data_IF_731294296582
#
_entry.id   IF_731294296582
#
_cell.length_a   1.000
_cell.length_b   1.000
_cell.length_c   1.000
_cell.angle_alpha   90.00
_cell.angle_beta   90.00
_cell.angle_gamma   90.00
#
_symmetry.space_group_name_H-M   'P 1'
#
loop_
_entity.id
_entity.type
_entity.pdbx_description
1 polymer ?
#
# COMPACT_ATOMS: atom_id res chain seq x y z
N UNK A 1 9.89 44.97 12.92
CA UNK A 1 10.80 43.39 12.66
C UNK A 1 11.00 43.29 13.93
N UNK A 2 10.50 41.74 13.98
CA UNK A 2 10.95 40.64 15.69
C UNK A 2 10.99 39.53 14.87
N UNK A 3 12.18 39.23 14.51
CA UNK A 3 12.27 37.71 14.39
C UNK A 3 12.20 36.56 15.73
N UNK A 4 10.97 36.05 16.08
CA UNK A 4 10.72 35.33 16.94
C UNK A 4 12.04 33.97 16.20
N UNK A 5 12.75 33.56 17.41
CA UNK A 5 13.52 32.78 17.13
C UNK A 5 12.71 31.28 17.65
N UNK A 6 12.18 30.85 16.68
CA UNK A 6 11.37 29.42 16.45
C UNK A 6 12.47 28.43 16.83
N UNK A 7 13.52 28.05 17.82
CA UNK A 7 14.22 26.58 17.82
C UNK A 7 13.14 25.60 17.35
N UNK A 8 13.52 24.92 16.18
CA UNK A 8 13.46 23.89 15.82
C UNK A 8 13.88 22.96 16.60
N UNK A 9 13.32 22.48 17.75
CA UNK A 9 13.44 20.91 17.50
C UNK A 9 13.42 20.13 16.75
N UNK A 10 14.45 20.36 15.77
CA UNK A 10 14.75 18.60 14.87
C UNK A 10 14.44 17.83 15.23
N UNK A 11 13.60 16.56 15.03
CA UNK A 11 13.54 15.47 15.41
C UNK A 11 14.52 14.49 15.85
N UNK A 12 14.59 14.13 17.16
CA UNK A 12 16.19 13.56 17.74
C UNK A 12 16.02 12.05 16.78
N UNK A 13 16.80 12.44 15.58
CA UNK A 13 17.13 10.82 14.89
C UNK A 13 18.26 9.62 15.67
N UNK A 14 18.28 10.26 16.69
CA UNK A 14 19.11 9.15 17.96
C UNK A 14 17.61 8.19 18.48
N UNK A 15 16.83 8.66 18.23
CA UNK A 15 15.53 7.98 19.32
C UNK A 15 14.58 7.51 18.03
N UNK A 16 15.12 7.13 16.85
CA UNK A 16 14.40 6.06 16.02
C UNK A 16 14.92 4.68 16.10
N UNK A 17 14.11 3.84 16.52
CA UNK A 17 14.38 2.43 16.21
C UNK A 17 15.12 1.88 15.07
N UNK A 18 16.12 1.29 15.12
CA UNK A 18 16.77 0.40 14.01
C UNK A 18 15.88 -0.77 13.37
N UNK A 19 14.98 -1.55 14.59
CA UNK A 19 14.13 -2.37 14.39
C UNK A 19 12.30 -1.76 14.94
N UNK A 20 11.70 -2.23 13.94
CA UNK A 20 10.28 -2.40 14.30
C UNK A 20 9.96 -3.39 14.47
N UNK A 21 8.72 -3.99 14.97
CA UNK A 21 8.05 -5.61 15.13
C UNK A 21 7.17 -5.48 15.32
N UNK A 22 5.53 -5.81 13.80
CA UNK A 22 4.34 -5.89 14.16
C UNK A 22 4.20 -7.73 14.18
N UNK A 23 3.66 -8.01 14.86
CA UNK A 23 3.40 -8.96 15.41
C UNK A 23 2.00 -9.79 15.89
N UNK A 24 1.19 -8.46 15.93
CA UNK A 24 -0.16 -8.79 16.46
C UNK A 24 -0.79 -7.49 15.80
N UNK A 25 -2.52 -8.10 15.40
CA UNK A 25 -3.39 -6.77 14.92
C UNK A 25 -3.14 -5.31 16.42
N UNK A 26 -3.22 -4.44 15.82
CA UNK A 26 -3.03 -3.11 16.50
C UNK A 26 -4.25 -2.06 16.12
N UNK A 27 -5.04 -2.11 16.29
CA UNK A 27 -6.28 -1.28 15.78
C UNK A 27 -6.47 0.28 15.77
N UNK A 28 -5.08 1.02 17.08
CA UNK A 28 -5.11 2.34 17.57
C UNK A 28 -4.14 2.94 15.82
N UNK A 29 -3.45 2.12 14.84
CA UNK A 29 -2.65 2.33 13.89
C UNK A 29 -3.50 1.65 12.70
N UNK A 30 -4.41 1.39 12.60
CA UNK A 30 -4.85 0.64 11.60
C UNK A 30 -4.66 -1.10 11.01
N UNK A 31 -3.51 -1.36 11.93
CA UNK A 31 -2.95 -2.73 11.45
C UNK A 31 -3.55 -3.66 12.16
N UNK A 32 -3.84 -4.77 10.76
CA UNK A 32 -4.48 -5.88 11.55
C UNK A 32 -3.17 -6.91 10.69
N UNK A 33 -2.95 -8.17 11.74
CA UNK A 33 -2.67 -9.37 11.48
C UNK A 33 -2.97 -10.16 11.58
N UNK A 34 -2.79 -12.03 11.23
CA UNK A 34 -3.13 -12.89 11.33
C UNK A 34 -3.35 -12.81 12.78
N UNK A 35 -3.95 -14.01 13.31
CA UNK A 35 -4.24 -13.84 14.82
C UNK A 35 -3.31 -15.26 14.54
N UNK A 36 -1.70 -15.25 15.39
CA UNK A 36 -0.75 -15.86 15.24
C UNK A 36 -0.08 -17.60 15.49
N UNK A 37 -0.19 -18.33 14.47
CA UNK A 37 -0.80 -19.87 15.08
C UNK A 37 0.64 -20.52 14.92
N UNK A 38 0.65 -21.29 15.65
CA UNK A 38 2.31 -21.93 16.47
C UNK A 38 2.21 -23.01 14.85
N UNK A 39 3.94 -22.95 14.40
CA UNK A 39 4.45 -24.19 13.21
C UNK A 39 4.89 -24.03 12.70
N UNK A 40 5.74 -25.18 11.91
CA UNK A 40 6.60 -25.06 11.45
C UNK A 40 7.06 -24.16 10.50
N UNK A 41 5.84 -23.53 9.89
CA UNK A 41 6.42 -22.28 8.99
C UNK A 41 6.64 -20.82 9.86
N UNK A 42 5.58 -20.55 10.86
CA UNK A 42 6.21 -19.70 11.59
C UNK A 42 7.55 -19.70 12.58
N UNK A 43 8.37 -21.17 12.88
CA UNK A 43 9.10 -21.27 13.44
C UNK A 43 10.63 -20.82 12.42
N UNK A 44 10.06 -21.05 10.95
CA UNK A 44 10.94 -20.56 9.91
C UNK A 44 11.49 -19.39 10.10
N UNK A 45 10.25 -18.69 9.67
CA UNK A 45 10.11 -16.96 9.69
C UNK A 45 10.80 -16.50 10.63
N UNK A 46 10.42 -16.58 12.15
CA UNK A 46 10.84 -16.42 13.04
C UNK A 46 12.35 -16.28 13.45
N UNK A 47 12.90 -17.49 13.18
CA UNK A 47 14.87 -17.84 12.96
C UNK A 47 15.10 -16.89 12.29
N UNK A 48 14.66 -17.15 10.65
CA UNK A 48 14.97 -16.29 9.43
C UNK A 48 15.70 -14.48 9.96
N UNK A 49 13.89 -13.79 10.67
CA UNK A 49 13.70 -12.45 10.92
C UNK A 49 14.77 -12.61 11.85
N UNK A 50 14.91 -13.41 13.02
CA UNK A 50 16.08 -12.84 14.07
C UNK A 50 17.64 -12.46 13.71
N UNK A 51 17.98 -13.55 12.23
CA UNK A 51 18.97 -13.13 12.05
C UNK A 51 19.48 -12.02 10.92
N UNK A 52 18.17 -11.96 10.73
CA UNK A 52 17.81 -10.45 9.72
C UNK A 52 18.20 -9.39 10.67
N UNK A 53 17.91 -9.27 12.16
CA UNK A 53 17.30 -8.36 13.19
C UNK A 53 18.99 -8.13 13.77
N UNK A 54 19.59 -8.84 13.47
CA UNK A 54 20.78 -9.11 14.31
C UNK A 54 22.12 -8.43 13.34
N UNK A 55 22.26 -9.08 12.16
CA UNK A 55 22.71 -8.65 11.21
C UNK A 55 22.41 -7.35 10.83
N UNK A 56 21.25 -6.48 11.14
CA UNK A 56 21.01 -4.97 10.67
C UNK A 56 20.73 -3.91 11.37
N UNK A 57 21.77 -4.61 12.29
CA UNK A 57 22.59 -3.05 13.66
C UNK A 57 23.19 -1.85 12.93
N UNK A 58 23.73 -2.69 11.67
CA UNK A 58 24.39 -1.68 10.71
C UNK A 58 23.78 -0.84 9.39
N UNK A 59 22.98 -1.38 9.37
CA UNK A 59 21.66 -1.16 8.26
C UNK A 59 20.90 -0.07 8.37
N UNK A 60 20.06 0.32 7.18
CA UNK A 60 19.23 1.33 7.47
C UNK A 60 18.00 0.63 7.88
N UNK A 61 17.23 2.01 8.62
CA UNK A 61 16.03 1.27 9.85
C UNK A 61 15.08 0.12 8.97
N UNK A 62 14.92 -0.98 9.95
CA UNK A 62 14.09 -2.13 9.40
C UNK A 62 12.88 -2.24 10.17
N UNK A 63 11.28 -2.75 9.33
CA UNK A 63 9.95 -3.12 9.86
C UNK A 63 9.89 -4.65 9.27
N UNK A 64 9.59 -5.37 10.43
CA UNK A 64 9.35 -6.43 10.27
C UNK A 64 7.90 -6.99 10.51
N UNK A 65 7.30 -7.01 9.45
CA UNK A 65 5.75 -7.93 9.72
C UNK A 65 4.97 -9.10 9.13
N UNK A 66 5.02 -9.59 10.42
CA UNK A 66 4.50 -10.82 10.50
C UNK A 66 2.74 -11.10 10.11
N UNK A 67 2.69 -11.75 9.13
CA UNK A 67 1.26 -12.09 8.76
C UNK A 67 0.58 -10.99 8.73
N UNK A 68 1.06 -10.12 8.01
CA UNK A 68 -0.27 -8.57 7.82
C UNK A 68 -1.79 -8.90 7.07
N UNK A 69 -2.13 -8.26 7.34
CA UNK A 69 -3.67 -8.69 6.61
C UNK A 69 -3.71 -7.50 5.01
N UNK A 70 -2.83 -8.77 3.85
CA UNK A 70 -3.06 -7.73 2.75
C UNK A 70 -4.28 -7.82 1.86
N UNK A 71 -4.17 -7.41 0.84
CA UNK A 71 -5.37 -7.53 -0.19
C UNK A 71 -5.53 -9.02 -0.80
N UNK A 72 -4.11 -9.79 -1.17
CA UNK A 72 -3.61 -11.06 -1.31
C UNK A 72 -3.14 -11.73 -0.66
N UNK A 73 -3.82 -12.15 1.13
CA UNK A 73 -3.50 -13.32 2.33
C UNK A 73 -2.65 -12.32 2.88
N UNK A 74 -1.78 -13.39 3.43
CA UNK A 74 -1.05 -12.66 4.81
C UNK A 74 0.59 -13.18 4.82
N UNK A 75 1.32 -12.64 4.31
CA UNK A 75 2.74 -12.94 4.12
C UNK A 75 3.55 -12.36 4.76
N UNK A 76 4.82 -12.71 5.46
CA UNK A 76 6.03 -12.35 5.85
C UNK A 76 6.84 -11.08 5.32
N UNK A 77 6.96 -10.11 5.82
CA UNK A 77 7.57 -8.93 5.14
C UNK A 77 8.51 -8.40 6.08
N UNK A 78 9.94 -7.96 5.25
CA UNK A 78 10.94 -7.25 5.67
C UNK A 78 10.94 -6.14 4.34
N UNK A 79 10.85 -4.75 5.51
CA UNK A 79 10.81 -3.27 5.42
C UNK A 79 11.71 -2.48 5.55
N UNK A 80 12.20 -1.80 4.89
CA UNK A 80 13.27 -0.62 5.14
C UNK A 80 12.20 0.13 4.94
N UNK A 81 13.06 1.50 5.64
CA UNK A 81 12.46 2.77 5.98
C UNK A 81 13.60 3.65 5.94
N UNK A 82 13.16 4.83 5.76
CA UNK A 82 13.81 6.65 5.78
C UNK A 82 12.88 7.40 6.86
N UNK A 83 13.46 7.07 8.41
CA UNK A 83 13.23 8.28 9.01
C UNK A 83 13.11 9.61 9.38
N UNK A 84 13.63 9.94 8.10
CA UNK A 84 13.87 11.59 7.94
C UNK A 84 12.95 11.88 7.33
N UNK A 85 12.10 10.81 6.32
CA UNK A 85 11.22 10.68 5.87
C UNK A 85 9.74 11.04 6.88
N UNK A 86 9.91 10.40 7.86
CA UNK A 86 8.74 10.67 8.73
C UNK A 86 8.33 11.61 9.80
N UNK A 87 9.83 12.09 10.20
CA UNK A 87 10.05 13.48 10.59
C UNK A 87 9.42 14.73 9.79
N UNK A 88 8.53 14.42 8.70
CA UNK A 88 8.09 15.81 8.03
C UNK A 88 6.43 15.03 7.61
N UNK A 89 5.87 14.12 8.27
CA UNK A 89 4.69 13.82 8.48
C UNK A 89 3.15 14.74 9.40
N UNK A 90 2.47 15.19 8.76
CA UNK A 90 1.78 16.18 9.21
C UNK A 90 0.36 15.31 9.61
N UNK A 91 -0.40 16.05 10.83
CA UNK A 91 -1.07 14.99 11.56
C UNK A 91 -2.42 14.67 10.65
N UNK A 92 -2.73 15.36 9.67
CA UNK A 92 -4.03 14.72 8.59
C UNK A 92 -3.27 13.02 8.37
N UNK A 93 -2.03 13.10 8.13
CA UNK A 93 -1.75 11.32 7.97
C UNK A 93 -2.44 10.27 8.51
N UNK A 94 -2.73 10.57 10.19
CA UNK A 94 -3.04 9.81 10.58
C UNK A 94 -4.37 9.07 10.61
N UNK A 95 -5.27 10.21 10.08
CA UNK A 95 -6.52 10.05 9.92
C UNK A 95 -6.78 9.07 8.15
N UNK A 96 -5.50 8.78 7.97
CA UNK A 96 -6.14 8.01 5.82
C UNK A 96 -6.68 6.94 6.34
N UNK A 97 -7.49 6.19 5.79
CA UNK A 97 -8.50 5.72 5.47
C UNK A 97 -7.96 4.71 4.31
N UNK A 98 -8.04 3.54 4.17
CA UNK A 98 -7.90 2.97 2.61
C UNK A 98 -8.45 3.28 2.08
N UNK A 99 -9.53 4.44 1.86
CA UNK A 99 -10.05 4.84 0.58
C UNK A 99 -9.64 5.61 0.56
N UNK A 100 -8.29 6.72 0.80
CA UNK A 100 -7.57 7.80 0.43
C UNK A 100 -6.57 7.00 0.49
N UNK A 101 -5.69 5.83 0.99
CA UNK A 101 -4.79 5.44 0.08
C UNK A 101 -5.14 4.64 -1.24
N UNK A 102 -6.46 4.03 -1.64
CA UNK A 102 -6.91 4.18 -3.25
C UNK A 102 -6.47 5.19 -4.12
N UNK A 103 -7.32 6.35 -3.24
CA UNK A 103 -7.56 7.49 -4.05
C UNK A 103 -5.68 8.07 -4.31
N UNK A 104 -4.70 8.10 -3.58
CA UNK A 104 -3.58 8.51 -3.67
C UNK A 104 -2.91 7.58 -5.06
N UNK A 105 -3.08 5.95 -4.64
CA UNK A 105 -2.67 5.45 -6.07
C UNK A 105 -3.01 5.31 -7.59
N UNK A 106 -4.18 5.98 -7.81
CA UNK A 106 -5.33 6.41 -8.90
C UNK A 106 -4.38 7.63 -9.57
N UNK A 107 -4.48 8.65 -8.05
CA UNK A 107 -3.73 9.65 -8.65
C UNK A 107 -2.12 9.91 -9.01
N UNK A 108 -1.63 8.62 -8.96
CA UNK A 108 -0.31 8.23 -9.27
C UNK A 108 -0.36 7.66 -10.34
N UNK A 109 -1.05 6.94 -10.97
CA UNK A 109 -1.21 6.46 -12.06
C UNK A 109 -1.37 7.39 -13.01
N UNK A 110 -1.71 8.89 -13.08
CA UNK A 110 -2.29 9.72 -13.87
C UNK A 110 -1.49 10.84 -13.66
N UNK A 111 -1.56 11.77 -14.56
CA UNK A 111 -0.08 12.99 -14.22
C UNK A 111 -1.45 14.13 -13.21
N UNK A 112 -2.27 14.19 -13.81
CA UNK A 112 -3.25 14.88 -13.40
C UNK A 112 -4.95 14.78 -13.56
N UNK A 113 -5.63 14.89 -12.18
CA UNK A 113 -6.78 14.39 -12.65
C UNK A 113 -7.98 15.17 -12.07
N UNK A 114 -9.12 15.69 -12.83
CA UNK A 114 -10.32 16.29 -12.42
C UNK A 114 -11.23 15.72 -11.41
N UNK A 115 -12.27 16.30 -10.85
CA UNK A 115 -13.03 15.86 -10.06
C UNK A 115 -13.99 14.62 -10.32
N UNK A 116 -14.31 15.06 -12.14
CA UNK A 116 -15.20 14.15 -12.91
C UNK A 116 -15.05 13.26 -12.85
N UNK A 117 -13.54 12.74 -13.55
CA UNK A 117 -12.70 11.43 -13.28
C UNK A 117 -12.82 10.64 -12.00
N UNK A 118 -12.52 11.38 -10.89
CA UNK A 118 -12.43 10.88 -9.38
C UNK A 118 -13.85 10.13 -9.11
N UNK A 119 -14.56 11.32 -9.21
CA UNK A 119 -15.90 10.45 -8.96
C UNK A 119 -16.12 9.90 -9.93
N UNK A 120 -16.68 9.18 -11.17
CA UNK A 120 -16.33 8.50 -12.21
C UNK A 120 -15.50 6.83 -11.53
N UNK A 121 -14.79 6.81 -11.45
CA UNK A 121 -13.92 6.17 -10.99
C UNK A 121 -13.53 4.97 -9.58
N UNK A 122 -14.23 6.37 -8.36
CA UNK A 122 -14.13 6.10 -7.13
C UNK A 122 -15.61 5.80 -7.00
N UNK A 123 -16.78 5.43 -7.43
CA UNK A 123 -18.02 5.81 -7.79
C UNK A 123 -18.74 6.06 -6.44
N UNK A 124 -18.47 7.31 -6.37
CA UNK A 124 -18.37 7.88 -4.77
C UNK A 124 -19.55 9.31 -5.30
N UNK A 125 -20.22 9.49 -3.71
CA UNK A 125 -20.70 11.06 -3.62
C UNK A 125 -19.87 11.88 -3.65
N UNK A 126 -20.14 13.11 -4.61
CA UNK A 126 -18.99 14.11 -4.10
C UNK A 126 -18.44 14.32 -3.06
N UNK A 127 -19.51 14.57 -1.65
CA UNK A 127 -18.83 15.70 -0.78
C UNK A 127 -17.95 13.55 0.08
N UNK A 128 -17.74 12.87 0.48
CA UNK A 128 -17.03 11.94 0.69
C UNK A 128 -15.72 12.17 0.06
N UNK A 129 -16.06 12.27 -1.38
CA UNK A 129 -14.99 12.49 -2.10
C UNK A 129 -14.10 13.58 -1.88
N UNK A 130 -14.54 15.14 -2.07
CA UNK A 130 -14.27 16.87 -1.62
C UNK A 130 -13.65 16.45 -0.01
N UNK A 131 -13.90 15.27 1.09
CA UNK A 131 -13.38 15.16 2.04
C UNK A 131 -11.63 14.80 1.87
N UNK A 132 -11.83 13.52 1.23
CA UNK A 132 -10.66 12.61 0.85
C UNK A 132 -9.38 13.64 0.02
N UNK A 133 -9.82 14.80 -0.43
CA UNK A 133 -9.11 15.57 -1.26
C UNK A 133 -8.63 16.52 -0.32
N UNK A 134 -9.06 16.70 0.80
CA UNK A 134 -9.37 18.10 1.54
C UNK A 134 -7.94 17.44 2.55
N UNK A 135 -8.50 16.17 3.07
CA UNK A 135 -7.50 15.51 4.00
C UNK A 135 -5.88 15.00 3.47
N UNK A 136 -5.88 14.89 2.27
CA UNK A 136 -4.75 14.86 1.37
C UNK A 136 -4.39 15.30 1.45
N UNK A 137 -4.77 16.85 0.69
CA UNK A 137 -4.16 18.13 0.61
C UNK A 137 -3.25 18.81 2.14
N UNK A 138 -4.55 18.97 3.04
CA UNK A 138 -4.17 18.92 4.47
C UNK A 138 -2.90 18.15 5.05
N UNK A 139 -2.71 17.12 4.24
CA UNK A 139 -1.76 15.91 4.86
C UNK A 139 -0.58 15.74 3.68
N UNK A 140 -0.50 17.14 2.81
CA UNK A 140 0.43 17.35 1.50
C UNK A 140 0.96 16.62 0.85
N UNK A 141 0.20 15.38 0.77
CA UNK A 141 0.42 14.40 -0.26
C UNK A 141 -0.19 14.70 -1.59
N UNK A 142 -1.02 15.31 -1.56
CA UNK A 142 -1.74 16.30 -3.11
C UNK A 142 -1.61 17.94 -3.24
N UNK A 143 -1.32 17.98 -4.43
CA UNK A 143 -2.03 19.43 -4.41
C UNK A 143 -3.38 19.76 -5.49
N UNK A 144 -3.94 20.93 -5.64
CA UNK A 144 -4.84 21.12 -6.41
C UNK A 144 -4.41 22.32 -7.99
N UNK A 145 -4.37 21.95 -8.66
CA UNK A 145 -3.90 22.99 -9.94
C UNK A 145 -4.84 23.09 -11.22
N UNK A 146 -5.25 24.51 -11.22
CA UNK A 146 -6.38 24.46 -12.27
C UNK A 146 -7.70 23.79 -12.41
N UNK A 147 -8.19 23.25 -11.04
CA UNK A 147 -9.19 22.36 -11.24
C UNK A 147 -9.13 21.00 -11.11
N UNK A 148 -7.83 20.41 -11.03
CA UNK A 148 -7.14 19.02 -11.25
C UNK A 148 -6.31 18.94 -10.27
N UNK A 149 -6.25 17.32 -9.80
CA UNK A 149 -5.40 17.01 -8.30
C UNK A 149 -4.30 16.46 -9.05
N UNK A 150 -3.16 16.12 -8.25
CA UNK A 150 -1.95 15.28 -8.43
C UNK A 150 -1.02 15.37 -7.24
N UNK A 151 -0.46 14.11 -7.38
CA UNK A 151 0.42 13.90 -6.04
C UNK A 151 1.73 15.05 -6.20
N UNK A 152 1.88 15.77 -4.91
CA UNK A 152 2.89 16.53 -4.87
C UNK A 152 4.02 15.56 -5.48
N UNK A 153 4.79 14.81 -5.01
CA UNK A 153 5.73 14.39 -6.15
C UNK A 153 5.77 12.74 -5.47
N UNK A 154 5.35 11.54 -6.62
CA UNK A 154 5.03 10.09 -6.26
C UNK A 154 5.94 9.82 -5.78
N UNK A 155 7.19 9.72 -5.38
CA UNK A 155 8.25 9.25 -4.43
C UNK A 155 8.29 9.62 -3.04
N UNK A 156 7.53 10.81 -2.97
CA UNK A 156 7.70 11.63 -1.58
C UNK A 156 6.82 11.13 -0.80
N UNK A 157 5.95 10.19 -1.39
CA UNK A 157 4.84 9.54 -0.50
C UNK A 157 5.48 9.24 0.29
N UNK A 158 6.13 7.81 -0.01
CA UNK A 158 6.73 6.60 0.89
C UNK A 158 8.10 6.92 1.42
N UNK A 159 7.81 6.89 2.40
CA UNK A 159 9.33 6.62 3.37
C UNK A 159 9.72 5.25 3.77
N UNK A 160 8.79 4.32 3.13
CA UNK A 160 9.40 2.83 2.77
C UNK A 160 10.65 3.22 1.55
N UNK A 161 11.57 1.81 1.69
CA UNK A 161 12.83 2.04 0.72
C UNK A 161 12.56 0.87 0.02
N UNK A 162 12.75 -0.04 0.74
CA UNK A 162 12.85 -1.61 0.16
C UNK A 162 11.24 -2.56 0.59
N UNK A 163 10.62 -3.29 0.10
CA UNK A 163 9.95 -4.82 0.64
C UNK A 163 9.98 -5.99 0.30
N UNK A 164 10.96 -6.93 1.02
CA UNK A 164 10.95 -7.85 0.84
C UNK A 164 9.84 -8.78 1.42
N UNK A 165 9.45 -9.74 0.36
CA UNK A 165 7.66 -10.43 0.81
C UNK A 165 8.56 -11.91 0.99
N UNK A 166 8.26 -12.72 1.71
CA UNK A 166 8.85 -13.82 2.55
C UNK A 166 7.47 -14.61 2.33
N UNK A 167 7.55 -15.65 1.67
CA UNK A 167 6.63 -16.59 1.41
C UNK A 167 7.39 -18.00 1.78
N UNK A 168 6.88 -18.34 3.07
CA UNK A 168 7.26 -19.49 3.90
C UNK A 168 5.79 -20.95 3.85
N UNK A 169 6.64 -22.18 3.25
CA UNK A 169 5.22 -22.91 3.42
C UNK A 169 5.89 -24.57 3.28
N UNK A 170 5.81 -24.92 3.77
CA UNK A 170 6.02 -27.01 3.83
C UNK A 170 5.32 -27.29 2.23
N UNK A 171 6.23 -28.30 2.20
CA UNK A 171 5.80 -28.54 0.36
C UNK A 171 4.96 -28.17 0.03
N UNK A 172 4.43 -27.47 -1.25
CA UNK A 172 3.25 -27.70 -2.02
C UNK A 172 4.06 -26.55 -3.30
N UNK A 173 4.71 -27.08 -4.27
CA UNK A 173 5.50 -25.89 -5.18
C UNK A 173 5.07 -25.26 -5.95
N UNK A 174 3.63 -25.31 -6.55
CA UNK A 174 3.35 -24.85 -7.21
C UNK A 174 2.53 -23.47 -7.18
N UNK A 175 1.64 -23.85 -5.75
CA UNK A 175 0.71 -22.75 -5.41
C UNK A 175 1.76 -21.62 -4.37
N UNK A 176 3.10 -22.51 -3.91
CA UNK A 176 3.79 -21.63 -3.27
C UNK A 176 4.23 -20.46 -4.58
N UNK A 177 5.10 -20.79 -5.66
CA UNK A 177 5.33 -19.79 -6.65
C UNK A 177 4.23 -18.29 -7.16
N UNK A 178 2.76 -19.30 -7.37
CA UNK A 178 1.53 -18.31 -7.60
C UNK A 178 1.32 -17.22 -6.58
N UNK A 179 1.50 -17.86 -5.03
CA UNK A 179 1.43 -16.85 -3.87
C UNK A 179 2.58 -15.25 -3.96
N UNK A 180 3.49 -16.67 -4.02
CA UNK A 180 4.84 -15.48 -4.19
C UNK A 180 5.11 -14.42 -5.00
N UNK A 181 4.12 -14.82 -6.80
CA UNK A 181 3.66 -13.62 -7.47
C UNK A 181 2.59 -12.53 -7.48
N UNK A 182 1.77 -13.24 -6.75
CA UNK A 182 0.93 -11.82 -6.37
C UNK A 182 1.36 -10.84 -5.00
N UNK A 183 2.80 -10.90 -4.67
CA UNK A 183 3.52 -10.21 -3.84
C UNK A 183 4.45 -9.16 -4.36
N UNK A 184 4.67 -9.88 -5.54
CA UNK A 184 5.53 -8.74 -6.81
C UNK A 184 4.62 -7.62 -7.09
N UNK A 185 3.72 -7.13 -7.34
CA UNK A 185 3.11 -6.00 -7.67
C UNK A 185 3.14 -5.28 -6.56
N UNK A 186 3.43 -5.33 -4.88
CA UNK A 186 4.17 -4.33 -4.21
C UNK A 186 5.22 -4.69 -3.59
N UNK A 187 5.82 -5.70 -3.38
CA UNK A 187 7.19 -5.82 -3.39
C UNK A 187 8.09 -5.32 -4.14
N UNK A 188 9.58 -5.07 -3.66
CA UNK A 188 10.80 -4.89 -4.57
C UNK A 188 11.16 -6.30 -4.69
N UNK A 189 10.95 -6.93 -3.70
CA UNK A 189 12.12 -8.43 -3.82
C UNK A 189 10.88 -9.94 -3.06
N UNK A 190 10.30 -10.69 -4.14
CA UNK A 190 10.14 -11.57 -3.30
C UNK A 190 10.90 -13.05 -3.49
N UNK A 191 10.65 -13.74 -1.92
CA UNK A 191 11.69 -14.77 -1.66
C UNK A 191 10.73 -15.87 -1.23
N UNK A 192 11.18 -16.91 -1.52
CA UNK A 192 10.68 -18.31 -1.14
C UNK A 192 11.33 -18.65 0.05
N UNK A 193 10.95 -18.74 1.67
CA UNK A 193 11.57 -19.22 2.87
C UNK A 193 11.02 -21.10 2.62
N UNK A 194 12.17 -21.89 2.56
CA UNK A 194 11.98 -23.52 2.92
C UNK A 194 12.75 -23.87 3.39
N UNK A 195 12.26 -24.99 4.40
CA UNK A 195 13.46 -25.87 5.21
C UNK A 195 14.20 -26.34 4.47
N UNK A 196 15.11 -26.74 5.10
CA UNK A 196 16.49 -27.14 4.73
C UNK A 196 16.43 -29.01 3.93
N UNK A 197 15.58 -28.40 2.86
CA UNK A 197 15.38 -29.53 1.71
C UNK A 197 16.39 -29.29 0.41
N UNK A 198 16.33 -30.69 -0.14
CA UNK A 198 16.96 -30.67 -1.43
C UNK A 198 15.77 -29.98 -2.47
N UNK A 199 16.57 -28.64 -2.92
CA UNK A 199 16.01 -28.16 -3.94
C UNK A 199 16.00 -28.66 -5.19
N UNK A 200 14.55 -29.00 -6.18
CA UNK A 200 14.65 -29.83 -7.05
C UNK A 200 15.03 -28.91 -8.25
N UNK A 201 15.92 -29.22 -9.18
CA UNK A 201 15.98 -28.21 -10.30
C UNK A 201 14.75 -27.64 -11.30
N UNK A 202 13.92 -27.96 -11.08
CA UNK A 202 12.16 -27.67 -11.75
C UNK A 202 12.05 -26.75 -10.71
N UNK A 203 12.07 -26.74 -9.26
CA UNK A 203 11.92 -25.77 -8.54
C UNK A 203 12.48 -24.43 -8.89
N UNK A 204 14.11 -24.68 -9.11
CA UNK A 204 15.00 -23.22 -9.13
C UNK A 204 14.72 -22.74 -10.24
N UNK A 205 14.64 -23.12 -11.29
CA UNK A 205 14.11 -23.21 -12.69
C UNK A 205 12.82 -22.84 -12.59
N UNK A 206 11.96 -22.71 -12.30
CA UNK A 206 10.17 -22.04 -12.10
C UNK A 206 10.50 -21.01 -11.15
N UNK A 207 11.64 -20.80 -10.32
CA UNK A 207 11.73 -19.42 -9.73
C UNK A 207 12.86 -18.56 -10.27
N UNK A 208 13.49 -18.62 -10.91
CA UNK A 208 14.50 -18.22 -11.91
C UNK A 208 13.47 -17.52 -12.92
N UNK A 209 13.03 -17.99 -13.80
CA UNK A 209 11.79 -17.51 -14.45
C UNK A 209 11.28 -16.65 -14.00
N UNK A 210 10.91 -16.69 -12.89
CA UNK A 210 9.80 -15.73 -12.37
C UNK A 210 10.63 -14.19 -11.68
N UNK A 211 11.78 -14.34 -11.34
CA UNK A 211 12.69 -13.13 -10.70
C UNK A 211 12.92 -13.56 -9.07
N UNK A 212 12.15 -14.45 -8.57
CA UNK A 212 12.12 -14.93 -7.20
C UNK A 212 13.43 -15.14 -6.30
N UNK A 213 13.79 -14.72 -5.44
CA UNK A 213 14.82 -15.66 -4.49
C UNK A 213 14.11 -16.78 -3.77
N UNK A 214 15.33 -17.44 -3.54
CA UNK A 214 15.35 -19.02 -2.47
C UNK A 214 16.02 -18.87 -0.86
N UNK A 215 15.78 -18.38 -0.11
CA UNK A 215 16.64 -18.83 1.07
C UNK A 215 15.92 -20.01 1.46
N UNK A 216 17.08 -20.34 2.24
CA UNK A 216 16.79 -22.25 2.81
C UNK A 216 17.40 -21.67 4.65
N UNK A 217 16.32 -21.92 5.34
CA UNK A 217 16.33 -22.22 6.62
C UNK A 217 17.45 -23.47 6.91
N UNK A 218 18.69 -23.48 7.49
CA UNK A 218 19.39 -24.41 7.91
C UNK A 218 19.38 -24.42 9.43
N UNK A 219 19.64 -25.51 10.38
CA UNK A 219 19.73 -25.19 11.72
C UNK A 219 20.68 -24.20 12.48
N UNK A 220 21.37 -23.33 11.47
CA UNK A 220 22.03 -22.63 12.29
C UNK A 220 21.72 -21.43 11.39
N UNK A 221 21.64 -21.08 10.64
CA UNK A 221 21.25 -20.05 9.42
C UNK A 221 20.25 -19.87 8.69
N UNK A 222 19.79 -18.75 8.25
CA UNK A 222 18.97 -18.16 7.34
C UNK A 222 19.68 -17.82 6.11
N UNK A 223 20.15 -18.72 5.04
CA UNK A 223 21.04 -18.75 3.87
C UNK A 223 20.52 -18.63 2.80
N UNK A 224 20.71 -17.04 2.21
CA UNK A 224 20.47 -16.92 0.36
C UNK A 224 21.23 -18.05 -0.53
N UNK A 225 20.00 -18.59 -0.77
CA UNK A 225 21.05 -19.65 -1.83
C UNK A 225 20.79 -19.12 -3.10
N UNK A 226 19.43 -18.04 -3.57
CA UNK A 226 19.42 -17.46 -4.89
C UNK A 226 18.72 -15.90 -4.33
N UNK A 227 19.22 -14.56 -4.75
CA UNK A 227 19.12 -13.62 -4.86
C UNK A 227 17.67 -13.56 -5.77
N UNK A 228 16.47 -12.29 -5.08
CA UNK A 228 15.63 -12.21 -6.01
C UNK A 228 16.35 -11.20 -7.63
N UNK A 229 15.65 -10.96 -8.39
CA UNK A 229 16.02 -9.78 -9.17
C UNK A 229 14.75 -9.29 -8.43
N UNK A 230 15.48 -7.57 -8.12
CA UNK A 230 15.07 -6.60 -7.49
C UNK A 230 13.75 -6.00 -8.72
N UNK A 231 12.70 -5.11 -8.15
CA UNK A 231 11.87 -4.37 -9.04
C UNK A 231 11.91 -3.29 -8.19
N UNK A 232 11.76 -2.18 -9.01
CA UNK A 232 11.07 -1.10 -8.58
C UNK A 232 10.54 -0.50 -7.78
N UNK A 233 10.12 0.08 -6.57
CA UNK A 233 9.03 0.13 -5.62
C UNK A 233 8.19 0.92 -6.29
N UNK A 234 6.82 0.90 -6.02
CA UNK A 234 5.49 0.71 -6.64
C UNK A 234 4.72 1.66 -5.71
N UNK A 235 3.99 2.65 -6.29
CA UNK A 235 3.29 3.08 -5.33
C UNK A 235 1.67 2.58 -5.17
N UNK A 236 1.84 1.79 -4.76
CA UNK A 236 0.12 1.03 -4.55
C UNK A 236 -0.13 1.07 -3.09
N UNK A 237 -1.40 0.71 -3.33
CA UNK A 237 -2.59 0.73 -1.83
C UNK A 237 -2.19 -0.15 -1.06
N UNK A 238 -1.03 -1.53 -1.06
CA UNK A 238 -0.25 -2.42 0.23
C UNK A 238 0.99 -1.31 0.42
N UNK A 239 2.02 -1.05 -0.73
CA UNK A 239 2.96 -0.14 -0.20
C UNK A 239 2.63 0.72 0.50
N UNK A 240 1.52 1.50 0.98
CA UNK A 240 0.99 3.22 1.25
C UNK A 240 0.13 2.34 2.25
N UNK A 241 -0.32 1.31 2.57
CA UNK A 241 -0.68 0.80 3.70
C UNK A 241 0.40 0.59 5.40
N UNK A 242 1.64 -0.26 4.13
CA UNK A 242 2.67 -0.42 4.75
C UNK A 242 3.46 0.89 5.36
N UNK A 243 3.61 2.14 4.72
CA UNK A 243 3.97 3.63 5.21
C UNK A 243 3.25 4.03 6.11
N UNK A 244 2.11 3.96 5.97
CA UNK A 244 1.03 4.16 7.01
C UNK A 244 1.12 3.91 8.22
N UNK A 245 1.53 2.04 7.97
CA UNK A 245 1.55 1.55 9.74
C UNK A 245 3.00 1.99 10.36
N UNK A 246 3.52 2.05 9.87
CA UNK A 246 5.67 2.31 9.91
C UNK A 246 4.84 3.87 10.96
N UNK A 247 4.50 4.95 9.93
CA UNK A 247 5.05 6.19 10.55
C UNK A 247 3.74 6.25 11.63
N UNK A 248 2.58 5.61 11.75
CA UNK A 248 1.74 5.72 12.66
C UNK A 248 2.38 4.87 13.98
N UNK A 249 2.64 3.85 13.80
CA UNK A 249 3.42 3.22 14.61
C UNK A 249 4.78 4.50 15.66
N UNK A 250 5.61 4.98 14.85
CA UNK A 250 6.53 5.76 15.21
C UNK A 250 5.94 6.62 16.01
N UNK A 251 5.04 7.49 15.66
CA UNK A 251 4.35 8.93 15.66
C UNK A 251 3.53 8.06 17.28
N UNK A 252 2.67 6.88 17.56
CA UNK A 252 2.20 6.72 18.92
C UNK A 252 3.17 5.66 19.88
N UNK A 253 4.47 5.81 19.76
CA UNK A 253 5.30 5.21 20.36
C UNK A 253 6.55 6.22 20.67
N UNK A 254 5.60 7.58 20.25
CA UNK A 254 6.56 8.95 20.88
C UNK A 254 7.79 9.34 19.77
N UNK A 255 8.27 8.79 18.69
CA UNK A 255 9.37 8.65 18.00
C UNK A 255 9.32 9.73 16.75
N UNK A 256 8.20 10.42 16.32
CA UNK A 256 8.05 11.32 15.78
C UNK A 256 6.65 12.26 16.08
N UNK A 257 6.94 13.74 16.16
CA UNK A 257 6.38 14.25 16.48
C UNK A 257 5.48 15.03 14.59
N UNK A 258 4.06 14.89 14.83
CA UNK A 258 3.63 15.12 13.04
C UNK A 258 3.66 16.36 13.79
N UNK A 259 3.71 17.02 12.15
CA UNK A 259 3.98 18.56 11.93
C UNK A 259 2.36 19.13 12.22
N UNK A 260 1.31 19.94 12.08
CA UNK A 260 0.21 20.67 11.87
C UNK A 260 0.07 20.33 10.47
N UNK A 261 -1.11 20.45 10.28
CA UNK A 261 -1.99 20.13 9.06
C UNK A 261 -1.14 21.42 7.97
N UNK A 262 -1.32 21.32 6.83
CA UNK A 262 -1.42 22.62 5.59
C UNK A 262 -2.02 23.31 5.90
N UNK A 263 -2.54 24.80 5.53
CA UNK A 263 -3.24 25.29 5.34
C UNK A 263 -3.72 25.21 4.11
N UNK A 264 -4.96 24.75 3.64
CA UNK A 264 -5.56 24.64 2.28
C UNK A 264 -7.08 25.60 2.36
N UNK A 265 -6.76 25.92 1.40
CA UNK A 265 -7.99 27.16 1.06
C UNK A 265 -8.93 26.25 0.66
N UNK A 266 -9.92 25.94 1.30
CA UNK A 266 -11.00 24.90 1.14
C UNK A 266 -12.22 25.64 0.23
N UNK A 267 -12.36 27.12 0.67
CA UNK A 267 -13.06 27.54 0.03
C UNK A 267 -12.89 27.94 -2.08
N UNK A 268 -11.65 28.24 -1.89
CA UNK A 268 -11.07 28.00 -3.11
C UNK A 268 -11.44 26.61 -3.84
N UNK A 269 -11.73 25.56 -2.92
CA UNK A 269 -12.32 24.04 -3.76
C UNK A 269 -13.89 24.57 -3.58
N UNK A 270 -14.50 25.22 -3.04
CA UNK A 270 -15.69 25.05 -3.07
C UNK A 270 -16.86 26.45 -4.49
N UNK A 271 -16.32 25.51 -6.18
CA UNK A 271 -17.01 25.89 -7.15
C UNK A 271 -18.31 26.38 -6.54
N UNK A 272 -18.51 27.42 -7.04
CA UNK A 272 -20.21 28.08 -7.40
C UNK A 272 -20.75 26.96 -8.26
N UNK A 273 -21.79 26.51 -7.77
CA UNK A 273 -23.06 25.38 -8.06
C UNK A 273 -23.63 26.20 -9.88
N UNK A 274 -22.95 27.27 -9.97
CA UNK A 274 -23.12 27.65 -11.47
C UNK A 274 -22.91 26.96 -12.85
N UNK A 275 -21.43 26.60 -12.76
CA UNK A 275 -20.76 26.54 -13.90
C UNK A 275 -21.16 24.89 -14.18
N UNK A 276 -22.23 25.18 -14.78
CA UNK A 276 -22.73 23.48 -15.52
C UNK A 276 -22.85 24.36 -16.70
N UNK A 277 -21.93 24.19 -17.29
CA UNK A 277 -21.95 24.59 -19.19
C UNK A 277 -21.85 22.83 -19.57
N UNK A 278 -23.45 22.52 -19.55
CA UNK A 278 -23.77 21.80 -20.76
C UNK A 278 -23.83 20.29 -20.05
N UNK A 279 -25.33 19.81 -19.73
CA UNK A 279 -25.40 18.35 -19.60
C UNK A 279 -25.44 17.37 -20.65
N UNK A 280 -25.00 17.27 -21.77
CA UNK A 280 -24.79 16.94 -22.88
C UNK A 280 -24.09 14.90 -23.20
N UNK A 281 -23.10 14.40 -21.88
CA UNK A 281 -22.87 13.36 -22.22
C UNK A 281 -22.81 12.34 -21.31
N UNK A 282 -23.60 12.53 -19.56
CA UNK A 282 -23.50 11.89 -18.79
C UNK A 282 -24.83 11.12 -18.53
N UNK A 283 -26.26 11.34 -19.66
CA UNK A 283 -27.62 10.58 -18.85
C UNK A 283 -26.93 9.91 -20.06
N UNK A 284 -25.86 9.19 -21.00
CA UNK A 284 -25.95 8.09 -21.86
C UNK A 284 -25.14 6.81 -21.11
N UNK A 285 -24.66 6.93 -20.45
CA UNK A 285 -24.08 5.77 -19.21
C UNK A 285 -24.69 5.56 -18.22
N UNK A 286 -25.82 6.07 -17.53
CA UNK A 286 -26.22 5.28 -16.33
C UNK A 286 -27.86 5.05 -16.31
N UNK A 287 -28.59 5.96 -17.45
CA UNK A 287 -30.19 4.92 -17.31
C UNK A 287 -29.62 4.80 -19.12
N UNK A 288 -30.25 3.29 -19.28
CA UNK A 288 -30.52 3.04 -20.57
C UNK A 288 -31.86 3.34 -20.45
N UNK A 289 -32.41 4.11 -22.04
CA UNK A 289 -33.43 4.02 -22.10
C UNK A 289 -34.63 3.60 -22.18
N UNK A 290 -35.28 3.20 -20.96
CA UNK A 290 -37.28 2.41 -21.31
C UNK A 290 -37.54 3.12 -22.34
N UNK A 291 -37.20 2.28 -23.32
CA UNK A 291 -38.31 2.58 -24.54
C UNK A 291 -39.05 0.97 -24.59
N UNK A 292 -40.36 1.44 -24.55
CA UNK A 292 -41.73 0.34 -24.75
C UNK A 292 -41.07 -0.84 -25.49
N UNK A 293 -41.51 -1.51 -24.97
CA UNK A 293 -41.65 -3.16 -25.73
C UNK A 293 -42.89 -3.19 -26.59
N UNK A 294 -42.47 -3.57 -28.03
CA UNK A 294 -43.84 -4.21 -28.80
C UNK A 294 -42.72 -4.76 -29.41
N UNK A 295 -43.25 -6.44 -29.19
CA UNK A 295 -42.27 -8.09 -29.84
C UNK A 295 -42.98 -8.04 -31.02
N UNK A 296 -42.76 -8.72 -32.11
CA UNK A 296 -41.63 -10.08 -31.78
C UNK A 296 -40.64 -10.06 -33.17
N UNK A 297 -40.03 -11.09 -32.52
CA UNK A 297 -39.27 -12.63 -33.49
C UNK A 297 -37.68 -12.52 -33.81
N UNK A 298 -37.60 -13.34 -33.22
CA UNK A 298 -36.35 -14.54 -33.87
C UNK A 298 -35.09 -14.60 -34.03
N UNK A 299 -33.94 -14.63 -32.99
CA UNK A 299 -32.95 -15.12 -33.68
C UNK A 299 -31.40 -15.10 -32.95
N UNK A 300 -31.23 -16.34 -32.16
CA UNK A 300 -30.02 -16.59 -31.88
C UNK A 300 -29.02 -15.96 -31.50
N UNK A 301 -28.58 -16.15 -29.53
CA UNK A 301 -27.37 -15.77 -28.96
C UNK A 301 -26.19 -16.15 -29.04
N UNK A 302 -25.15 -15.57 -28.15
CA UNK A 302 -23.68 -16.11 -27.94
C UNK A 302 -22.67 -15.24 -28.89
N UNK A 303 -22.30 -13.94 -28.15
CA UNK A 303 -22.27 -14.15 -26.46
C UNK A 303 -20.82 -13.42 -26.21
N UNK A 304 -20.77 -11.81 -25.59
CA UNK A 304 -19.43 -10.94 -25.58
C UNK A 304 -19.90 -10.23 -24.30
N UNK A 305 -19.44 -10.72 -22.90
CA UNK A 305 -19.31 -10.38 -21.55
C UNK A 305 -18.34 -9.46 -21.23
N UNK A 306 -19.03 -7.83 -20.69
CA UNK A 306 -18.25 -6.85 -20.56
C UNK A 306 -18.30 -7.07 -18.68
N UNK A 307 -17.02 -6.80 -18.30
CA UNK A 307 -16.79 -7.14 -17.09
C UNK A 307 -17.82 -5.70 -15.67
N UNK A 308 -18.37 -6.56 -15.09
CA UNK A 308 -18.80 -5.53 -14.00
C UNK A 308 -18.16 -5.51 -12.90
N UNK A 309 -19.01 -4.01 -12.42
CA UNK A 309 -18.09 -2.93 -11.05
C UNK A 309 -18.23 -4.34 -10.03
N UNK A 310 -16.62 -4.10 -8.87
CA UNK A 310 -16.77 -5.10 -7.84
C UNK A 310 -16.84 -4.34 -6.91
N UNK A 311 -18.00 -3.92 -6.27
CA UNK A 311 -18.53 -3.99 -5.06
C UNK A 311 -18.20 -5.55 -3.88
N UNK A 312 -17.72 -5.38 -3.52
CA UNK A 312 -17.42 -6.67 -2.83
C UNK A 312 -17.20 -5.88 -0.93
N UNK A 313 -17.95 -5.32 -0.27
CA UNK A 313 -17.76 -5.47 1.22
C UNK A 313 -18.55 -6.86 1.70
N UNK A 314 -17.44 -7.71 2.30
CA UNK A 314 -18.02 -8.42 3.42
C UNK A 314 -17.49 -8.42 4.17
N UNK A 315 -17.62 -8.20 5.53
CA UNK A 315 -17.69 -8.07 6.74
C UNK A 315 -17.93 -9.38 7.26
N UNK A 316 -16.85 -10.20 7.93
CA UNK A 316 -16.85 -10.78 8.91
C UNK A 316 -15.36 -10.60 9.73
#
# INVERSE_FOLDING_TARGET
MSRALLMRHGPNMDAVPALLTFTASEPPIGYYARTPTSGPERTLVERCAAQISACGSQAAPLALFFEPAMTQGYPDLVVTYDPAHYAQWRLPRLQLERADLRLIAFLQSQATVDLGAILATHCGERRPVLRRLLRLAEAGIIVEQNGAWRVVAPMDVLGVRHIQAIEAKMPAVPRLIEQALHHSFYATETVLLLPHARLSLALTQAVERHGLGIWVQTPTACQRVRDATPASLRVSVESLRLNEWIGRRLVADGRVVPLPALEVDAAAWCWPTTAMRSPSRFQQLCFGASGTVDSPAMGGDSGVVAPGCLNDERRS
#
